data_IF_440388153750
#
_entry.id   IF_440388153750
#
_cell.length_a   1.000
_cell.length_b   1.000
_cell.length_c   1.000
_cell.angle_alpha   90.00
_cell.angle_beta   90.00
_cell.angle_gamma   90.00
#
_symmetry.space_group_name_H-M   'P 1'
#
loop_
_entity.id
_entity.type
_entity.pdbx_description
1 polymer ?
#
# COMPACT_ATOMS: atom_id res chain seq x y z
N UNK A 1 -17.39 4.52 3.59
CA UNK A 1 -16.90 3.69 2.35
C UNK A 1 -15.99 2.85 3.17
N UNK A 2 -15.71 1.63 2.35
CA UNK A 2 -14.58 1.23 1.85
C UNK A 2 -13.81 1.24 1.33
N UNK A 3 -12.43 1.68 0.99
CA UNK A 3 -11.71 1.47 -0.01
C UNK A 3 -11.50 0.55 -0.40
N UNK A 4 -11.28 -0.25 -1.68
CA UNK A 4 -10.47 -1.29 -1.64
C UNK A 4 -9.42 -1.00 -2.98
N UNK A 5 -8.54 -2.00 -3.18
CA UNK A 5 -7.35 -1.75 -3.76
C UNK A 5 -7.22 -1.02 -4.93
N UNK A 6 -8.30 -1.65 -6.66
CA UNK A 6 -8.56 -1.23 -7.37
C UNK A 6 -8.90 0.18 -7.21
N UNK A 7 -9.99 0.51 -5.85
CA UNK A 7 -10.14 2.08 -5.76
C UNK A 7 -9.36 3.22 -5.66
N UNK A 8 -8.43 2.50 -5.17
CA UNK A 8 -6.87 3.45 -5.02
C UNK A 8 -5.92 3.31 -5.79
N UNK A 9 -5.79 2.12 -7.05
CA UNK A 9 -4.63 2.13 -7.89
C UNK A 9 -4.71 1.16 -8.71
N UNK A 10 -4.33 1.67 -10.29
CA UNK A 10 -4.35 -0.32 -10.72
C UNK A 10 -3.51 -1.29 -10.11
N UNK A 11 -4.02 -2.44 -10.74
CA UNK A 11 -3.84 -3.70 -10.17
C UNK A 11 -2.08 -3.79 -10.42
N UNK A 12 -1.27 -2.78 -11.65
CA UNK A 12 0.10 -2.87 -12.38
C UNK A 12 0.97 -1.74 -11.32
N UNK A 13 0.26 -0.99 -10.81
CA UNK A 13 1.18 0.09 -9.67
C UNK A 13 1.26 -0.77 -8.10
N UNK A 14 0.93 -2.18 -8.12
CA UNK A 14 1.06 -2.62 -6.81
C UNK A 14 2.66 -3.16 -7.21
N UNK A 15 3.45 -3.19 -5.96
CA UNK A 15 4.68 -3.93 -5.42
C UNK A 15 4.30 -4.65 -4.06
N UNK A 16 5.04 -6.08 -3.91
CA UNK A 16 5.00 -6.32 -3.14
C UNK A 16 6.23 -5.23 -1.65
N UNK A 17 5.83 -5.34 -0.93
CA UNK A 17 6.58 -4.10 0.21
C UNK A 17 8.13 -5.11 0.84
N UNK A 18 8.89 -4.54 0.38
CA UNK A 18 10.11 -5.09 1.18
C UNK A 18 10.37 -5.08 2.54
N UNK A 19 9.74 -4.39 3.11
CA UNK A 19 9.33 -4.86 4.57
C UNK A 19 8.50 -5.86 5.36
N UNK A 20 8.22 -6.60 3.73
CA UNK A 20 7.24 -7.82 3.82
C UNK A 20 7.53 -9.00 4.33
N UNK A 21 8.79 -9.40 4.53
CA UNK A 21 9.63 -10.17 5.40
C UNK A 21 8.92 -11.76 4.42
N UNK A 22 9.82 -12.94 5.30
CA UNK A 22 9.83 -14.11 4.36
C UNK A 22 8.43 -15.26 5.25
N UNK A 23 7.99 -14.42 5.66
CA UNK A 23 6.90 -15.36 6.63
C UNK A 23 5.18 -14.90 7.16
N UNK A 24 4.54 -13.65 6.93
CA UNK A 24 3.38 -13.09 7.71
C UNK A 24 3.10 -11.79 7.39
N UNK A 25 3.86 -10.96 7.04
CA UNK A 25 3.77 -9.42 7.01
C UNK A 25 3.26 -9.81 5.26
N UNK A 26 1.75 -9.16 5.28
CA UNK A 26 1.06 -9.72 3.47
C UNK A 26 0.49 -8.17 3.37
N UNK A 27 1.60 -7.21 2.75
CA UNK A 27 1.42 -6.12 2.31
C UNK A 27 2.01 -5.79 0.91
N UNK A 28 1.16 -5.61 0.00
CA UNK A 28 1.13 -4.54 -1.24
C UNK A 28 1.24 -2.96 -0.94
N UNK A 29 2.19 -2.12 -1.44
CA UNK A 29 1.95 -0.97 -1.57
C UNK A 29 1.85 -0.07 -3.14
N UNK A 30 1.37 1.05 -3.29
CA UNK A 30 1.27 1.58 -4.47
C UNK A 30 1.36 3.14 -3.91
N UNK A 31 1.94 3.23 -5.22
CA UNK A 31 2.44 4.69 -5.43
C UNK A 31 1.49 5.60 -6.73
N UNK A 32 0.45 5.97 -6.82
CA UNK A 32 -0.23 5.88 -8.35
C UNK A 32 0.46 7.23 -8.78
N UNK A 33 0.57 6.97 -10.25
CA UNK A 33 1.04 8.08 -10.61
C UNK A 33 0.20 9.25 -11.20
N UNK A 34 -0.59 8.86 -11.28
CA UNK A 34 -1.66 9.74 -11.58
C UNK A 34 -2.07 10.90 -10.24
N UNK A 35 -1.80 9.84 -9.04
CA UNK A 35 -2.12 10.79 -8.06
C UNK A 35 -0.93 10.44 -6.84
N UNK A 36 0.05 11.46 -6.83
CA UNK A 36 1.18 11.06 -6.31
C UNK A 36 1.32 11.96 -4.41
N UNK A 37 -0.35 11.85 -4.35
CA UNK A 37 -1.13 12.48 -3.10
C UNK A 37 -1.46 11.66 -1.91
N UNK A 38 -1.10 10.28 -2.22
CA UNK A 38 -0.97 9.09 -1.25
C UNK A 38 -0.02 7.65 -1.26
N UNK A 39 -0.17 6.66 -1.04
CA UNK A 39 0.43 5.63 -0.74
C UNK A 39 -0.67 4.88 -0.44
N UNK A 40 -1.21 4.19 -1.29
CA UNK A 40 -1.94 2.50 -1.27
C UNK A 40 -1.50 1.50 -0.61
N UNK A 41 -2.12 1.29 0.38
CA UNK A 41 -1.71 -0.13 1.22
C UNK A 41 -2.73 -1.11 1.04
N UNK A 42 -2.40 -2.37 1.08
CA UNK A 42 -4.01 -3.36 0.42
C UNK A 42 -2.62 -4.57 1.31
N UNK A 43 -3.54 -5.44 1.74
CA UNK A 43 -3.30 -7.07 1.94
C UNK A 43 -2.64 -7.08 0.81
N UNK A 44 -1.85 -8.37 0.62
CA UNK A 44 -1.19 -9.19 -0.73
C UNK A 44 -1.99 -9.95 -0.41
N UNK A 45 -2.41 -11.10 0.34
CA UNK A 45 -3.26 -12.12 0.22
C UNK A 45 -4.47 -12.08 -0.19
N UNK A 46 -4.81 -10.40 -0.81
CA UNK A 46 -6.34 -10.81 -0.18
C UNK A 46 -6.60 -9.64 -2.09
N UNK A 47 -6.94 -10.35 -3.25
CA UNK A 47 -7.26 -9.91 -4.23
C UNK A 47 -8.07 -8.91 -4.18
N UNK A 48 -8.17 -7.18 -4.36
CA UNK A 48 -8.91 -6.58 -4.21
C UNK A 48 -9.10 -6.01 -3.29
N UNK A 49 -8.91 -6.99 -1.87
CA UNK A 49 -9.57 -6.75 -0.91
C UNK A 49 -9.35 -5.07 -0.19
N UNK A 50 -9.54 -4.73 1.20
CA UNK A 50 -9.69 -3.59 1.33
C UNK A 50 -8.66 -2.88 1.60
N UNK A 51 -8.34 -1.63 1.28
CA UNK A 51 -7.07 -0.72 1.45
C UNK A 51 -7.54 0.94 2.14
N UNK A 52 -6.37 1.21 2.26
CA UNK A 52 -6.44 2.15 2.89
C UNK A 52 -4.89 3.43 2.28
N UNK A 53 -5.78 4.98 2.37
CA UNK A 53 -4.53 5.89 1.58
C UNK A 53 -3.87 6.19 2.40
N UNK A 54 -2.46 6.50 3.16
CA UNK A 54 -2.01 7.10 3.62
C UNK A 54 -1.23 8.56 2.76
N UNK A 55 -1.02 9.76 3.69
CA UNK A 55 -0.32 10.87 3.13
C UNK A 55 1.72 10.47 3.00
N UNK A 56 2.06 10.68 2.02
CA UNK A 56 3.50 10.57 1.82
C UNK A 56 4.31 10.57 2.82
N UNK A 57 4.17 11.62 3.45
CA UNK A 57 5.36 12.39 4.73
C UNK A 57 4.73 11.32 5.82
N UNK A 58 3.60 10.99 6.07
CA UNK A 58 2.74 9.97 7.21
C UNK A 58 3.58 8.61 6.62
N UNK A 59 3.68 8.31 5.98
CA UNK A 59 4.03 6.78 5.46
C UNK A 59 5.60 6.77 5.53
N UNK A 60 6.33 7.60 4.70
CA UNK A 60 8.16 8.17 5.27
C UNK A 60 8.34 8.11 6.73
N UNK A 61 7.26 8.59 7.67
CA UNK A 61 7.51 8.62 9.18
C UNK A 61 7.60 7.48 9.80
N UNK A 62 6.34 6.84 9.22
CA UNK A 62 5.86 5.17 9.89
C UNK A 62 7.23 4.71 9.43
N UNK A 63 7.14 4.16 8.34
CA UNK A 63 9.12 3.46 7.86
C UNK A 63 9.99 3.69 8.18
N UNK A 64 10.28 5.19 8.87
CA UNK A 64 11.48 5.38 9.36
C UNK A 64 11.60 5.03 10.78
N UNK A 65 10.30 5.31 11.27
CA UNK A 65 10.25 4.42 13.15
C UNK A 65 10.48 2.72 12.73
N UNK A 66 9.97 2.28 11.92
CA UNK A 66 10.15 0.99 11.91
C UNK A 66 11.10 0.36 11.79
N UNK A 67 12.30 0.94 10.46
CA UNK A 67 13.22 0.65 10.11
C UNK A 67 15.16 0.86 11.23
#
# INVERSE_FOLDING_TARGET
>A
MALNARDLAPDGDYFVSSYSGNGNNCIKVARPAAERTYVAVCDSKQDNGPAFAVRPEAWKAFITFIA
#
